data_IF_803668640447
#
_entry.id   IF_803668640447
#
_cell.length_a   1.000
_cell.length_b   1.000
_cell.length_c   1.000
_cell.angle_alpha   90.00
_cell.angle_beta   90.00
_cell.angle_gamma   90.00
#
_symmetry.space_group_name_H-M   'P 1'
#
loop_
_entity.id
_entity.type
_entity.pdbx_description
1 polymer ?
#
# COMPACT_ATOMS: atom_id res chain seq x y z
N UNK A 1 13.62 -28.57 17.43
CA UNK A 1 13.70 -27.44 16.95
C UNK A 1 12.11 -26.61 17.45
N UNK A 2 12.88 -25.25 18.06
CA UNK A 2 12.30 -24.41 19.03
C UNK A 2 10.40 -24.15 17.73
N UNK A 3 9.24 -24.69 18.30
CA UNK A 3 8.62 -24.28 17.54
C UNK A 3 8.60 -22.35 17.80
N UNK A 4 8.42 -21.94 16.68
CA UNK A 4 8.62 -20.05 16.16
C UNK A 4 7.03 -20.01 16.52
N UNK A 5 6.52 -19.32 17.47
CA UNK A 5 4.93 -18.83 17.96
C UNK A 5 5.09 -18.11 17.44
N UNK A 6 5.16 -17.41 16.23
CA UNK A 6 5.05 -17.06 15.24
C UNK A 6 3.52 -17.28 14.62
N UNK A 7 2.01 -16.87 15.62
CA UNK A 7 1.28 -17.35 14.88
C UNK A 7 0.10 -17.74 15.97
N UNK A 8 0.13 -18.34 17.24
CA UNK A 8 -0.75 -18.62 18.19
C UNK A 8 -0.78 -17.51 19.20
N UNK A 9 -1.76 -16.70 19.25
CA UNK A 9 -1.87 -15.59 20.49
C UNK A 9 -2.99 -16.03 21.63
N UNK A 10 -2.98 -17.06 21.91
CA UNK A 10 -3.47 -17.87 23.22
C UNK A 10 -5.06 -17.59 22.97
N UNK A 11 -5.44 -16.87 23.66
CA UNK A 11 -7.35 -16.54 23.79
C UNK A 11 -7.63 -15.25 23.02
N UNK A 12 -6.56 -15.22 21.71
CA UNK A 12 -7.03 -14.39 20.38
C UNK A 12 -8.27 -14.80 20.24
N UNK A 13 -9.35 -13.80 19.56
CA UNK A 13 -10.84 -14.10 19.44
C UNK A 13 -10.51 -15.54 18.09
N UNK A 14 -11.57 -16.44 17.83
CA UNK A 14 -11.16 -17.32 16.81
C UNK A 14 -11.42 -16.90 15.61
N UNK A 15 -10.52 -16.41 15.20
CA UNK A 15 -10.71 -16.60 13.17
C UNK A 15 -11.32 -17.75 12.44
N UNK A 16 -12.78 -17.43 11.99
CA UNK A 16 -13.71 -18.75 11.73
C UNK A 16 -13.15 -18.68 10.25
N UNK A 17 -12.72 -20.05 9.75
CA UNK A 17 -12.44 -20.10 8.63
C UNK A 17 -14.11 -19.84 7.64
N UNK A 18 -13.70 -19.48 6.04
CA UNK A 18 -14.71 -19.38 5.48
C UNK A 18 -15.60 -20.59 4.93
N UNK A 19 -16.71 -21.09 4.79
CA UNK A 19 -17.69 -22.27 4.72
C UNK A 19 -17.38 -22.88 3.45
N UNK A 20 -17.71 -21.67 2.47
CA UNK A 20 -18.01 -21.63 1.01
C UNK A 20 -16.88 -20.81 0.49
N UNK A 21 -16.15 -21.43 -1.18
CA UNK A 21 -15.61 -20.64 -1.36
C UNK A 21 -15.51 -19.19 -1.86
N UNK A 22 -14.78 -18.22 -1.75
CA UNK A 22 -14.80 -16.81 -2.36
C UNK A 22 -14.95 -16.75 -3.65
N UNK A 23 -16.24 -15.97 -3.92
CA UNK A 23 -16.70 -15.61 -5.20
C UNK A 23 -15.41 -15.47 -6.21
N UNK A 24 -15.00 -14.19 -5.89
CA UNK A 24 -14.16 -13.65 -6.60
C UNK A 24 -12.69 -12.89 -5.33
N UNK A 25 -11.87 -13.96 -5.14
CA UNK A 25 -10.87 -13.79 -4.23
C UNK A 25 -9.72 -12.58 -4.52
N UNK A 26 -9.81 -11.84 -6.36
CA UNK A 26 -8.90 -10.91 -6.49
C UNK A 26 -8.54 -9.93 -5.61
N UNK A 27 -7.10 -9.54 -5.73
CA UNK A 27 -7.05 -8.28 -4.37
C UNK A 27 -5.51 -7.69 -5.31
N UNK A 28 -5.20 -6.58 -4.57
CA UNK A 28 -3.82 -5.89 -5.19
C UNK A 28 -2.55 -7.00 -4.80
N UNK A 29 -1.81 -7.31 -5.94
CA UNK A 29 -0.39 -7.63 -5.84
C UNK A 29 0.38 -6.89 -4.29
N UNK A 30 1.17 -7.21 -4.08
CA UNK A 30 2.77 -6.68 -3.32
C UNK A 30 3.02 -5.55 -3.77
N UNK A 31 3.29 -5.38 -5.29
CA UNK A 31 3.73 -4.49 -6.45
C UNK A 31 2.76 -3.50 -5.88
N UNK A 32 1.73 -3.42 -6.36
CA UNK A 32 0.30 -2.35 -6.20
C UNK A 32 0.35 -1.84 -5.01
N UNK A 33 0.29 -3.06 -4.15
CA UNK A 33 -0.05 -2.33 -2.99
C UNK A 33 1.58 -1.43 -2.03
N UNK A 34 2.19 -1.62 -2.67
CA UNK A 34 3.79 -0.52 -2.63
C UNK A 34 3.54 0.35 -3.77
N UNK A 35 3.22 0.27 -4.70
CA UNK A 35 2.77 1.43 -5.32
C UNK A 35 1.70 2.96 -4.44
N UNK A 36 0.89 1.87 -4.24
CA UNK A 36 -0.06 2.77 -3.65
C UNK A 36 0.46 3.17 -2.18
N UNK A 37 1.07 2.39 -1.39
CA UNK A 37 2.08 3.38 -0.40
C UNK A 37 2.38 4.12 -0.47
N UNK A 38 3.70 4.18 -1.54
CA UNK A 38 4.85 4.98 -2.04
C UNK A 38 3.77 6.22 -2.59
N UNK A 39 3.06 6.10 -3.13
CA UNK A 39 2.23 7.61 -3.40
C UNK A 39 1.26 8.34 -2.63
N UNK A 40 1.12 7.57 -1.25
CA UNK A 40 0.41 8.15 -0.99
C UNK A 40 0.90 8.88 0.12
N UNK A 41 2.03 9.34 0.43
CA UNK A 41 3.04 10.37 0.97
C UNK A 41 4.48 10.58 0.24
N UNK A 42 5.02 11.68 0.96
CA UNK A 42 6.01 12.47 0.22
C UNK A 42 7.16 12.05 0.88
N UNK A 43 7.28 11.30 2.31
CA UNK A 43 8.12 11.16 3.49
C UNK A 43 8.82 9.99 3.87
N UNK A 44 9.81 9.66 3.52
CA UNK A 44 10.59 8.33 3.58
C UNK A 44 11.56 8.56 5.01
N UNK A 45 12.05 7.09 5.27
CA UNK A 45 13.45 6.88 6.12
C UNK A 45 14.41 6.22 4.88
N UNK A 46 15.13 7.23 4.66
CA UNK A 46 16.71 6.43 3.61
C UNK A 46 17.50 6.28 4.78
N UNK A 47 17.86 5.00 4.52
CA UNK A 47 19.23 4.09 5.02
C UNK A 47 19.69 4.17 3.73
N UNK A 48 21.30 4.16 3.96
CA UNK A 48 22.73 4.69 3.34
C UNK A 48 23.75 4.11 3.70
N UNK A 49 24.65 3.98 3.69
CA UNK A 49 25.84 3.46 4.04
C UNK A 49 27.18 4.74 4.43
N UNK A 50 27.31 4.84 5.95
CA UNK A 50 28.36 5.59 6.21
C UNK A 50 29.66 5.51 5.39
N UNK A 51 30.91 6.22 6.03
CA UNK A 51 32.35 6.13 5.16
C UNK A 51 32.49 4.76 5.94
N UNK A 52 32.31 4.42 7.37
CA UNK A 52 32.75 3.02 7.44
C UNK A 52 32.26 1.73 7.40
N UNK A 53 31.22 1.92 6.52
CA UNK A 53 30.66 0.73 6.08
C UNK A 53 28.70 0.50 6.86
N UNK A 54 28.72 1.83 8.01
CA UNK A 54 27.76 1.61 9.01
C UNK A 54 26.75 2.07 8.16
N UNK A 55 25.11 1.57 8.45
CA UNK A 55 24.00 2.02 8.17
C UNK A 55 23.51 3.09 9.36
N UNK A 56 23.24 4.24 7.80
CA UNK A 56 22.92 5.47 8.34
C UNK A 56 21.13 5.79 7.98
N UNK A 57 20.47 6.31 9.01
CA UNK A 57 19.02 6.29 8.44
C UNK A 57 19.20 7.78 8.71
N UNK A 58 18.23 8.35 7.69
CA UNK A 58 18.20 9.77 7.61
C UNK A 58 16.56 9.95 6.77
N UNK A 59 15.92 11.00 7.86
CA UNK A 59 14.44 11.70 6.79
C UNK A 59 14.87 12.31 5.97
N UNK A 60 14.01 11.59 4.67
CA UNK A 60 13.85 12.36 3.38
C UNK A 60 12.77 12.70 2.72
N UNK A 61 12.55 13.44 1.90
CA UNK A 61 11.56 14.17 1.07
C UNK A 61 11.77 13.34 -0.35
N UNK A 62 10.78 13.01 -0.84
CA UNK A 62 10.88 12.30 -2.14
C UNK A 62 9.47 13.37 -3.21
N UNK A 63 9.81 12.81 -4.37
CA UNK A 63 8.42 12.86 -5.22
C UNK A 63 8.77 11.53 -6.48
N UNK A 64 8.19 11.03 -7.03
CA UNK A 64 7.77 9.80 -7.95
C UNK A 64 7.67 9.99 -9.36
N UNK A 65 8.66 9.54 -9.90
CA UNK A 65 8.95 9.36 -11.78
C UNK A 65 8.34 8.32 -12.13
N UNK A 66 7.46 7.73 -12.26
CA UNK A 66 6.96 6.36 -12.86
C UNK A 66 7.06 4.97 -11.63
N UNK A 67 6.74 5.90 -10.16
CA UNK A 67 6.79 5.43 -9.12
C UNK A 67 8.84 4.89 -8.62
N UNK A 68 9.14 5.15 -9.27
CA UNK A 68 10.59 5.43 -8.75
C UNK A 68 10.82 6.98 -7.70
N UNK A 69 11.13 6.70 -6.50
CA UNK A 69 11.35 7.66 -5.70
C UNK A 69 12.64 8.59 -6.45
N UNK A 70 12.00 9.84 -6.42
CA UNK A 70 12.89 10.89 -6.68
C UNK A 70 13.35 11.91 -5.61
N UNK A 71 14.91 12.07 -5.22
CA UNK A 71 15.06 12.63 -4.14
C UNK A 71 16.22 14.06 -4.43
N UNK A 72 16.39 14.45 -3.51
CA UNK A 72 16.46 15.83 -3.95
C UNK A 72 17.40 16.57 -2.47
N UNK A 73 18.87 16.01 -2.66
CA UNK A 73 19.96 15.81 -1.20
C UNK A 73 21.00 16.94 -1.34
N UNK A 74 21.38 17.34 -0.02
CA UNK A 74 22.48 18.20 -0.29
C UNK A 74 24.22 17.14 -0.13
N UNK A 75 24.82 17.69 -1.68
CA UNK A 75 26.20 17.34 -1.05
C UNK A 75 27.02 17.09 0.14
N UNK A 76 26.60 18.50 1.25
CA UNK A 76 26.83 18.59 2.26
C UNK A 76 26.53 17.13 3.28
N UNK A 77 24.91 17.03 3.17
CA UNK A 77 24.39 15.91 4.40
C UNK A 77 24.95 15.07 4.20
N UNK A 78 25.36 14.04 5.57
CA UNK A 78 25.60 12.28 5.50
C UNK A 78 24.94 11.73 4.73
N UNK A 79 23.79 11.06 4.50
CA UNK A 79 23.04 10.96 3.47
C UNK A 79 23.88 11.02 2.12
N UNK A 80 23.81 12.84 1.69
CA UNK A 80 24.43 12.93 0.20
C UNK A 80 25.69 12.61 0.14
N UNK A 81 26.61 12.49 1.39
CA UNK A 81 28.06 12.14 1.11
C UNK A 81 27.72 10.57 0.50
N UNK A 82 27.04 9.62 1.90
CA UNK A 82 26.87 8.06 1.40
C UNK A 82 26.51 7.99 -0.12
N UNK A 83 25.15 8.52 -0.36
CA UNK A 83 25.00 8.08 -2.26
C UNK A 83 26.43 8.60 -3.25
N UNK A 84 26.49 9.56 -2.62
CA UNK A 84 27.69 9.43 -3.69
C UNK A 84 28.91 8.84 -3.29
N UNK A 85 29.01 8.03 -2.63
CA UNK A 85 30.31 7.20 -2.17
C UNK A 85 29.77 5.68 -2.59
N UNK A 86 28.66 5.33 -2.48
CA UNK A 86 28.09 4.44 -2.23
C UNK A 86 26.62 4.01 -2.61
N UNK A 87 26.13 3.75 -4.08
CA UNK A 87 24.88 3.95 -4.28
C UNK A 87 23.48 3.33 -4.07
N UNK A 88 23.71 2.02 -2.86
CA UNK A 88 23.02 1.21 -2.58
C UNK A 88 22.25 1.96 -1.24
N UNK A 89 21.35 1.77 -1.55
CA UNK A 89 19.82 2.63 -1.16
C UNK A 89 18.66 1.75 -0.60
N UNK A 90 17.98 2.31 0.69
CA UNK A 90 16.70 1.74 0.62
C UNK A 90 15.76 3.03 1.63
N UNK A 91 14.29 2.63 0.72
CA UNK A 91 13.49 3.76 1.57
C UNK A 91 12.75 3.27 2.09
N UNK A 92 12.35 3.36 3.80
CA UNK A 92 11.19 2.91 4.15
C UNK A 92 10.21 3.76 4.25
N UNK A 93 8.87 3.52 3.98
CA UNK A 93 7.47 4.45 3.60
C UNK A 93 7.01 3.67 4.70
N UNK A 94 5.52 4.47 4.91
CA UNK A 94 4.60 4.36 6.32
C UNK A 94 3.41 5.07 5.88
N UNK A 95 1.89 4.27 5.30
CA UNK A 95 1.13 5.32 4.81
C UNK A 95 0.90 6.47 6.17
N UNK A 96 0.22 7.07 5.22
CA UNK A 96 -0.52 8.27 6.60
C UNK A 96 -1.57 7.75 7.24
N UNK A 97 -2.06 8.48 7.99
CA UNK A 97 -3.31 7.55 8.88
C UNK A 97 -3.07 6.73 9.80
N UNK A 98 -1.84 6.64 10.67
CA UNK A 98 -1.52 5.11 11.13
C UNK A 98 -3.21 4.86 12.29
N UNK A 99 -3.82 3.63 12.20
CA UNK A 99 -4.68 2.86 13.22
C UNK A 99 -3.81 3.25 14.75
N UNK A 100 -4.77 2.93 15.25
CA UNK A 100 -4.28 3.10 16.93
C UNK A 100 -3.24 2.32 17.79
N UNK A 101 -2.86 1.13 16.76
CA UNK A 101 -2.02 0.42 16.57
C UNK A 101 -0.98 0.63 16.02
N UNK A 102 0.08 1.24 15.51
CA UNK A 102 1.07 1.08 14.80
C UNK A 102 1.79 -0.09 13.93
N UNK A 103 1.73 -1.31 14.51
CA UNK A 103 2.09 -2.52 13.99
C UNK A 103 0.96 -2.81 13.61
N UNK A 104 -0.59 -2.34 13.07
CA UNK A 104 -1.41 -2.96 12.13
C UNK A 104 -1.26 -1.66 11.06
N UNK A 105 -0.14 -1.05 10.85
CA UNK A 105 -0.29 -0.02 9.92
C UNK A 105 0.53 -0.13 8.22
N UNK A 106 0.15 -0.02 7.35
CA UNK A 106 0.25 -0.27 6.07
C UNK A 106 2.36 0.26 6.07
N UNK A 107 3.03 -0.27 5.01
CA UNK A 107 4.60 -0.09 5.30
C UNK A 107 5.22 -0.74 4.08
N UNK A 108 6.44 -0.13 3.61
CA UNK A 108 6.93 -0.80 2.16
C UNK A 108 8.47 -0.23 2.52
N UNK A 109 9.28 -1.45 2.44
CA UNK A 109 10.85 -0.88 1.92
C UNK A 109 10.60 -1.13 0.61
N UNK A 110 11.53 -0.16 -0.38
CA UNK A 110 12.26 -0.28 -1.70
C UNK A 110 13.51 -0.22 -1.65
N UNK A 111 14.11 -1.08 -1.97
CA UNK A 111 15.53 -0.94 -1.92
C UNK A 111 16.42 -1.60 -3.34
N UNK A 112 17.17 -0.91 -3.39
CA UNK A 112 18.47 -1.10 -4.94
C UNK A 112 19.73 -0.09 -4.86
N UNK A 113 19.40 0.94 -6.18
CA UNK A 113 20.31 1.86 -6.13
C UNK A 113 19.82 3.13 -6.43
N UNK A 114 20.37 4.51 -6.06
CA UNK A 114 20.58 5.79 -6.53
C UNK A 114 21.29 5.56 -7.39
N UNK A 115 20.80 6.59 -8.56
CA UNK A 115 21.23 7.37 -9.75
C UNK A 115 21.11 8.41 -9.77
N UNK A 116 22.30 9.32 -10.15
CA UNK A 116 21.75 10.56 -11.23
C UNK A 116 20.49 10.26 -12.54
N UNK A 117 19.80 10.79 -12.72
CA UNK A 117 19.03 11.24 -14.01
C UNK A 117 19.68 11.48 -14.96
N UNK A 118 19.70 10.62 -15.88
CA UNK A 118 20.63 11.07 -17.36
C UNK A 118 20.24 12.25 -17.82
N UNK A 119 20.60 13.09 -18.65
CA UNK A 119 20.23 14.61 -19.03
C UNK A 119 18.78 14.41 -19.27
N UNK A 120 18.03 13.37 -20.48
CA UNK A 120 17.04 13.40 -21.25
C UNK A 120 15.74 12.90 -19.65
N UNK A 121 16.41 12.37 -18.83
CA UNK A 121 15.37 12.28 -17.85
C UNK A 121 15.39 13.54 -16.43
N UNK A 122 16.51 14.50 -16.74
CA UNK A 122 16.63 15.06 -15.48
C UNK A 122 15.31 16.22 -15.37
N UNK A 123 15.08 16.57 -16.27
CA UNK A 123 13.58 17.40 -16.16
C UNK A 123 12.23 17.15 -15.20
N UNK A 124 12.32 15.65 -16.05
CA UNK A 124 11.14 14.50 -15.91
C UNK A 124 11.47 14.86 -13.90
N UNK A 125 12.42 14.35 -13.71
CA UNK A 125 13.00 13.90 -12.35
C UNK A 125 12.61 15.12 -11.34
N UNK A 126 13.14 16.54 -12.04
CA UNK A 126 13.34 17.55 -11.15
C UNK A 126 11.58 17.37 -10.66
N UNK A 127 11.00 17.72 -11.86
CA UNK A 127 9.30 17.99 -11.55
C UNK A 127 8.81 17.31 -11.03
N UNK A 128 9.08 15.95 -11.05
CA UNK A 128 8.45 14.84 -10.07
C UNK A 128 8.66 15.28 -8.34
N UNK A 129 9.85 15.37 -8.38
CA UNK A 129 10.56 15.93 -7.10
C UNK A 129 9.54 17.20 -6.43
N UNK A 130 9.54 18.29 -7.39
CA UNK A 130 8.83 19.39 -6.96
C UNK A 130 7.09 19.31 -6.35
N UNK A 131 6.46 18.50 -7.39
CA UNK A 131 5.01 17.58 -7.39
C UNK A 131 5.01 17.46 -6.45
N UNK A 132 5.65 16.23 -5.42
CA UNK A 132 5.75 15.43 -4.44
C UNK A 132 6.14 16.75 -3.42
N UNK A 133 7.12 17.61 -3.35
CA UNK A 133 7.69 18.35 -2.38
C UNK A 133 7.52 19.84 -2.98
N UNK A 134 6.62 20.36 -2.91
CA UNK A 134 6.49 22.12 -3.16
C UNK A 134 7.43 23.02 -3.17
N UNK A 135 8.09 22.75 -1.97
CA UNK A 135 9.54 23.59 -1.54
C UNK A 135 10.18 23.76 -1.83
N UNK A 136 10.32 22.49 -2.43
CA UNK A 136 11.62 22.19 -3.09
C UNK A 136 12.53 22.86 -4.36
N UNK A 137 11.28 23.90 -4.86
CA UNK A 137 11.57 24.84 -6.10
C UNK A 137 12.49 25.58 -5.32
N UNK A 138 12.70 25.76 -4.30
CA UNK A 138 14.05 26.87 -3.57
C UNK A 138 15.38 26.66 -3.44
N UNK A 139 15.41 25.10 -3.33
CA UNK A 139 16.91 24.64 -3.36
C UNK A 139 17.32 23.38 -4.03
N UNK A 140 16.34 23.53 -5.04
CA UNK A 140 16.39 22.32 -5.81
C UNK A 140 17.53 22.64 -7.23
N UNK A 141 17.62 23.54 -7.13
CA UNK A 141 18.66 24.46 -8.20
C UNK A 141 19.86 24.76 -7.93
N UNK A 142 20.42 24.87 -6.16
CA UNK A 142 21.54 25.49 -5.81
C UNK A 142 22.37 24.25 -6.24
N UNK A 143 23.80 24.34 -6.53
CA UNK A 143 25.03 23.70 -6.75
C UNK A 143 25.68 22.67 -6.24
N UNK A 144 25.26 22.68 -4.64
CA UNK A 144 25.05 21.59 -3.30
C UNK A 144 24.02 20.98 -3.43
N UNK A 145 22.99 21.02 -4.06
CA UNK A 145 21.95 19.90 -3.92
C UNK A 145 22.08 19.24 -5.35
N UNK A 146 20.83 17.95 -5.33
CA UNK A 146 21.68 17.36 -6.03
C UNK A 146 20.59 15.93 -6.55
N UNK A 147 20.17 16.14 -7.68
CA UNK A 147 18.41 15.08 -7.85
C UNK A 147 19.11 13.47 -8.06
N UNK A 148 18.54 12.55 -7.02
CA UNK A 148 18.56 11.27 -7.53
C UNK A 148 17.65 10.14 -7.53
N UNK A 149 17.30 9.68 -8.35
CA UNK A 149 16.21 8.70 -8.55
C UNK A 149 16.69 7.19 -8.21
N UNK A 150 16.41 6.76 -7.38
CA UNK A 150 16.41 5.22 -6.65
C UNK A 150 15.59 4.16 -7.58
N UNK A 151 16.38 3.63 -8.40
CA UNK A 151 16.12 2.10 -9.18
C UNK A 151 15.42 1.23 -8.14
N UNK A 152 14.64 0.87 -8.26
CA UNK A 152 13.87 -0.06 -7.26
C UNK A 152 13.88 -1.80 -7.63
N UNK A 153 15.23 -2.37 -7.09
CA UNK A 153 15.52 -3.61 -7.56
C UNK A 153 14.62 -4.93 -6.98
N UNK A 154 13.96 -4.46 -5.92
CA UNK A 154 13.30 -5.52 -4.84
C UNK A 154 12.28 -4.80 -4.01
N UNK A 155 11.34 -4.93 -3.35
CA UNK A 155 9.93 -4.40 -2.24
C UNK A 155 10.01 -5.23 -1.27
N UNK A 156 9.40 -5.33 -0.02
CA UNK A 156 8.78 -5.85 0.93
C UNK A 156 7.69 -4.85 1.21
N UNK A 157 6.70 -5.29 1.07
CA UNK A 157 5.48 -4.79 1.95
C UNK A 157 4.81 -5.60 3.13
N UNK A 158 4.46 -4.38 3.96
CA UNK A 158 3.59 -5.71 4.84
C UNK A 158 2.49 -4.36 5.25
N UNK A 159 1.10 -4.97 5.19
CA UNK A 159 0.30 -4.77 5.33
C UNK A 159 -0.87 -4.43 6.14
N UNK A 160 -0.11 -4.56 7.66
CA UNK A 160 -0.57 -5.07 8.84
C UNK A 160 -0.10 -6.24 9.17
N UNK A 161 -1.18 -6.60 9.90
CA UNK A 161 -1.09 -7.55 10.71
C UNK A 161 -1.68 -8.87 9.36
N UNK A 162 -0.67 -10.22 9.53
CA UNK A 162 -0.96 -11.17 9.03
C UNK A 162 -0.80 -11.23 7.55
N UNK A 163 -0.42 -9.93 6.63
CA UNK A 163 -0.24 -9.83 5.29
C UNK A 163 0.46 -9.08 5.28
N UNK A 164 1.72 -10.19 4.66
CA UNK A 164 3.13 -9.42 3.95
C UNK A 164 3.88 -10.08 2.82
N UNK A 165 4.12 -9.62 1.88
CA UNK A 165 4.62 -10.15 0.40
C UNK A 165 5.95 -9.56 -0.02
N UNK A 166 6.78 -9.91 -0.50
CA UNK A 166 7.40 -9.10 -1.79
C UNK A 166 7.18 -8.80 -3.47
N UNK A 167 7.56 -7.93 -3.83
CA UNK A 167 7.88 -7.95 -5.11
C UNK A 167 9.68 -7.73 -5.77
N UNK A 168 9.45 -8.23 -7.18
CA UNK A 168 10.92 -7.66 -7.87
C UNK A 168 10.76 -6.26 -7.88
N UNK A 169 12.06 -5.75 -8.41
CA UNK A 169 11.60 -4.33 -8.90
C UNK A 169 10.73 -4.07 -10.81
N UNK A 170 10.80 -5.13 -11.00
CA UNK A 170 10.41 -5.27 -12.53
C UNK A 170 8.75 -5.50 -12.38
N UNK A 171 8.08 -6.14 -10.96
CA UNK A 171 6.72 -5.95 -10.85
C UNK A 171 6.28 -4.59 -10.28
N UNK A 172 7.30 -4.29 -9.58
CA UNK A 172 7.31 -3.01 -9.11
C UNK A 172 7.30 -1.58 -10.13
N UNK A 173 7.56 -2.10 -11.05
CA UNK A 173 7.51 -0.65 -12.42
C UNK A 173 6.56 -1.16 -13.27
N UNK A 174 6.11 -2.18 -13.32
CA UNK A 174 4.45 -2.87 -14.24
C UNK A 174 3.71 -2.11 -13.54
N UNK A 175 3.63 -2.66 -12.40
CA UNK A 175 2.68 -2.41 -11.39
C UNK A 175 1.66 -0.92 -11.30
N UNK A 176 0.92 -0.64 -10.93
CA UNK A 176 0.11 1.14 -10.61
C UNK A 176 -0.55 0.97 -9.79
N UNK A 177 -0.37 2.46 -9.14
CA UNK A 177 -1.18 2.56 -7.19
C UNK A 177 -2.41 2.36 -7.32
N UNK A 178 -3.45 2.45 -6.47
CA UNK A 178 -4.75 1.99 -6.78
C UNK A 178 -5.35 3.13 -6.29
N UNK A 179 -6.39 3.08 -7.57
CA UNK A 179 -7.12 4.23 -7.86
C UNK A 179 -8.04 4.51 -6.87
N UNK A 180 -8.48 3.57 -6.12
CA UNK A 180 -9.30 3.64 -5.34
C UNK A 180 -9.43 3.88 -3.96
N UNK A 181 -8.46 2.72 -2.89
CA UNK A 181 -8.15 2.94 -1.71
C UNK A 181 -7.73 4.44 -1.28
N UNK A 182 -7.06 5.00 -1.68
CA UNK A 182 -6.81 6.38 -0.98
C UNK A 182 -7.41 7.31 -0.87
N UNK A 183 -9.04 7.20 -1.34
CA UNK A 183 -10.09 8.03 -1.91
C UNK A 183 -11.22 7.19 -1.31
N UNK A 184 -11.26 6.14 -0.51
CA UNK A 184 -12.37 5.03 -0.32
C UNK A 184 -13.21 5.11 1.40
N UNK A 185 -12.50 6.14 1.53
CA UNK A 185 -12.47 6.03 3.05
C UNK A 185 -14.35 6.46 3.54
N UNK A 186 -14.46 7.93 2.41
CA UNK A 186 -16.24 7.92 2.50
C UNK A 186 -16.96 7.43 1.87
N UNK A 187 -16.51 6.61 1.06
CA UNK A 187 -17.32 5.46 0.52
C UNK A 187 -17.65 4.15 1.29
N UNK A 188 -16.56 4.00 2.00
CA UNK A 188 -17.05 2.82 3.40
C UNK A 188 -17.28 3.30 4.36
N UNK A 189 -17.53 4.77 5.00
CA UNK A 189 -18.14 5.10 5.50
C UNK A 189 -19.96 5.02 5.06
N UNK A 190 -20.07 5.42 4.19
CA UNK A 190 -21.40 5.53 3.38
C UNK A 190 -21.83 3.94 3.69
N UNK A 191 -20.94 3.02 2.78
CA UNK A 191 -21.49 1.62 2.76
C UNK A 191 -22.36 0.99 4.22
N UNK A 192 -20.85 0.91 5.59
CA UNK A 192 -21.83 0.45 6.47
C UNK A 192 -22.41 1.13 7.17
N UNK A 193 -22.76 2.81 7.18
CA UNK A 193 -23.60 3.68 7.82
C UNK A 193 -24.96 3.29 7.10
N UNK A 194 -25.34 2.97 5.54
CA UNK A 194 -26.42 2.91 4.96
C UNK A 194 -26.75 1.40 4.26
N UNK A 195 -26.05 0.51 4.19
CA UNK A 195 -26.28 -0.52 3.34
C UNK A 195 -25.97 -1.59 4.19
N UNK A 196 -25.00 -1.88 5.67
CA UNK A 196 -25.15 -3.16 6.06
C UNK A 196 -25.78 -4.25 5.91
N UNK A 197 -27.33 -4.46 5.49
CA UNK A 197 -27.80 -5.75 4.85
C UNK A 197 -27.34 -5.79 3.65
N UNK A 198 -26.61 -5.33 2.61
CA UNK A 198 -26.64 -5.67 1.47
C UNK A 198 -24.56 -5.77 1.81
N UNK A 199 -23.85 -5.71 2.58
CA UNK A 199 -22.48 -6.18 2.56
C UNK A 199 -22.76 -7.71 3.20
N UNK A 200 -23.72 -7.32 4.05
CA UNK A 200 -24.40 -8.81 5.21
C UNK A 200 -24.60 -10.58 4.17
N UNK A 201 -25.19 -9.70 2.77
CA UNK A 201 -26.09 -10.92 1.83
C UNK A 201 -24.70 -10.98 1.01
N UNK A 202 -23.53 -9.76 0.57
CA UNK A 202 -23.01 -10.22 -0.11
C UNK A 202 -21.55 -11.29 0.78
N UNK A 203 -21.63 -11.10 1.89
CA UNK A 203 -20.43 -11.89 2.89
C UNK A 203 -20.92 -13.28 2.84
N UNK A 204 -22.37 -13.49 2.92
CA UNK A 204 -22.92 -14.57 3.13
C UNK A 204 -23.22 -15.33 1.53
N UNK A 205 -23.51 -14.69 0.46
CA UNK A 205 -23.21 -15.30 -1.03
C UNK A 205 -22.42 -15.27 -1.48
N UNK A 206 -21.02 -14.34 -1.34
CA UNK A 206 -20.28 -14.04 -2.43
C UNK A 206 -18.72 -14.22 -1.52
N UNK A 207 -19.17 -14.12 -0.59
CA UNK A 207 -17.76 -13.94 0.54
C UNK A 207 -17.32 -15.09 1.32
N UNK A 208 -18.10 -16.04 1.21
CA UNK A 208 -17.86 -17.65 1.55
C UNK A 208 -18.43 -17.86 3.26
N UNK A 209 -19.12 -16.68 3.86
CA UNK A 209 -19.59 -16.85 4.98
C UNK A 209 -21.25 -17.06 4.62
N UNK A 210 -21.80 -18.25 4.51
CA UNK A 210 -23.31 -18.32 5.08
C UNK A 210 -23.95 -18.08 6.17
N UNK A 211 -23.00 -18.50 7.17
CA UNK A 211 -23.60 -18.16 8.48
C UNK A 211 -23.44 -16.48 9.09
N UNK A 212 -22.70 -15.76 8.37
CA UNK A 212 -22.31 -14.46 8.97
C UNK A 212 -23.65 -13.90 9.71
N UNK A 213 -23.64 -13.19 10.55
CA UNK A 213 -24.88 -12.73 11.57
C UNK A 213 -24.45 -11.04 11.18
N UNK A 214 -23.57 -10.31 11.24
CA UNK A 214 -22.56 -8.81 10.84
C UNK A 214 -21.79 -8.74 9.52
N UNK A 215 -21.69 -7.70 8.95
CA UNK A 215 -20.50 -7.49 8.25
C UNK A 215 -20.14 -5.85 8.36
N UNK A 216 -19.79 -5.63 8.20
CA UNK A 216 -18.97 -4.60 8.30
C UNK A 216 -17.46 -3.97 7.00
N UNK A 217 -17.89 -2.93 5.97
CA UNK A 217 -16.70 -2.47 4.99
C UNK A 217 -15.62 -2.27 5.42
N UNK A 218 -14.14 -2.74 5.52
CA UNK A 218 -12.88 -2.59 6.11
C UNK A 218 -12.54 -1.42 5.16
N UNK A 219 -12.41 -1.50 3.90
CA UNK A 219 -11.70 -1.21 2.86
C UNK A 219 -12.05 -1.60 1.40
N UNK A 220 -12.45 -0.71 0.57
CA UNK A 220 -12.08 -0.83 -0.93
C UNK A 220 -10.70 -0.46 -1.71
N UNK A 221 -10.81 -1.31 -2.34
CA UNK A 221 -9.76 -1.35 -3.86
C UNK A 221 -9.72 -1.56 -4.76
N UNK A 222 -9.15 -1.45 -5.81
CA UNK A 222 -10.00 -1.50 -6.94
C UNK A 222 -10.72 -2.91 -7.73
N UNK A 223 -10.16 -3.92 -6.81
CA UNK A 223 -10.70 -4.69 -7.35
C UNK A 223 -12.10 -5.22 -6.17
N UNK A 224 -11.92 -4.69 -5.13
CA UNK A 224 -13.33 -5.59 -4.56
C UNK A 224 -13.14 -4.54 -2.80
N UNK A 225 -14.04 -5.26 -1.93
CA UNK A 225 -14.24 -5.06 -0.61
C UNK A 225 -13.72 -5.72 -0.08
N UNK A 226 -13.05 -5.23 1.66
CA UNK A 226 -12.46 -6.16 2.20
C UNK A 226 -13.56 -6.19 3.33
N UNK A 227 -14.14 -6.93 3.60
CA UNK A 227 -15.51 -7.46 4.95
C UNK A 227 -15.11 -8.21 5.71
N UNK A 228 -15.46 -7.23 6.86
CA UNK A 228 -15.10 -8.14 8.11
C UNK A 228 -16.56 -8.70 8.48
N UNK A 229 -16.74 -9.79 9.26
CA UNK A 229 -17.53 -10.77 9.23
C UNK A 229 -17.65 -11.48 10.81
N UNK A 230 -18.72 -11.11 11.84
CA UNK A 230 -19.53 -11.70 12.65
C UNK A 230 -20.09 -12.89 12.14
N UNK A 231 -19.83 -14.05 13.08
CA UNK A 231 -20.58 -15.61 13.06
C UNK A 231 -20.65 -15.99 14.29
N UNK A 232 -21.37 -17.07 14.31
CA UNK A 232 -21.71 -17.63 15.83
C UNK A 232 -20.02 -18.86 16.16
N UNK A 233 -19.45 -19.03 15.13
CA UNK A 233 -17.77 -19.81 15.11
C UNK A 233 -16.73 -18.69 15.36
N UNK A 234 -16.77 -17.46 15.59
CA UNK A 234 -16.04 -16.22 15.80
C UNK A 234 -15.94 -15.00 14.40
N UNK A 235 -14.88 -14.20 14.54
CA UNK A 235 -14.85 -13.11 13.42
C UNK A 235 -13.76 -13.43 12.20
N UNK A 236 -14.05 -13.28 10.96
CA UNK A 236 -13.15 -13.08 9.93
C UNK A 236 -13.03 -12.00 8.86
N UNK A 237 -12.26 -11.65 8.00
CA UNK A 237 -12.37 -10.49 7.09
C UNK A 237 -12.30 -11.46 6.16
N UNK A 238 -13.55 -10.80 5.29
CA UNK A 238 -13.17 -11.95 3.63
C UNK A 238 -13.08 -10.84 2.89
N UNK A 239 -13.24 -11.41 1.20
CA UNK A 239 -13.32 -10.90 0.13
C UNK A 239 -14.33 -10.66 -0.28
N UNK A 240 -14.78 -9.71 -1.28
CA UNK A 240 -15.75 -9.86 -2.04
C UNK A 240 -15.60 -8.93 -3.46
N UNK A 241 -15.01 -9.32 -4.22
CA UNK A 241 -14.36 -9.25 -5.89
C UNK A 241 -15.39 -8.53 -6.22
N UNK A 242 -15.00 -7.11 -7.46
CA UNK A 242 -15.59 -7.05 -8.22
C UNK A 242 -16.01 -8.05 -9.71
N UNK A 243 -16.59 -7.34 -11.04
CA UNK A 243 -17.22 -8.62 -11.79
C UNK A 243 -15.74 -8.49 -12.15
N UNK A 244 -15.25 -6.79 -12.27
CA UNK A 244 -14.32 -6.61 -12.99
C UNK A 244 -13.46 -5.77 -12.49
N UNK A 245 -12.22 -5.52 -12.69
CA UNK A 245 -11.68 -4.29 -11.83
C UNK A 245 -12.02 -2.65 -12.23
N UNK A 246 -12.03 -1.89 -11.09
CA UNK A 246 -12.43 -0.42 -11.52
C UNK A 246 -11.01 0.33 -11.87
N UNK A 247 -11.20 1.08 -12.59
CA UNK A 247 -10.09 2.02 -12.89
C UNK A 247 -10.12 3.54 -12.19
N UNK A 248 -11.10 3.70 -11.79
CA UNK A 248 -11.47 4.88 -10.91
C UNK A 248 -12.24 5.28 -9.89
N UNK A 249 -12.25 5.97 -8.59
CA UNK A 249 -13.15 5.82 -7.60
C UNK A 249 -14.51 5.87 -8.32
N UNK A 250 -15.10 6.89 -9.13
CA UNK A 250 -16.04 7.44 -9.51
C UNK A 250 -16.93 5.97 -10.26
N UNK A 251 -15.98 4.68 -10.63
CA UNK A 251 -17.04 3.56 -10.64
C UNK A 251 -17.17 2.80 -9.55
N UNK A 252 -16.72 2.99 -8.14
CA UNK A 252 -16.57 2.52 -6.93
C UNK A 252 -18.17 1.92 -6.63
N UNK A 253 -19.37 2.91 -6.81
CA UNK A 253 -20.79 2.75 -6.46
C UNK A 253 -21.34 1.77 -7.73
N UNK A 254 -21.05 2.00 -9.03
CA UNK A 254 -21.34 1.38 -9.93
C UNK A 254 -21.47 -0.41 -9.83
N UNK A 255 -20.14 -0.85 -9.09
CA UNK A 255 -19.42 -1.75 -9.17
C UNK A 255 -20.13 -2.57 -7.85
N UNK A 256 -20.38 -1.77 -6.80
CA UNK A 256 -20.62 -2.10 -5.81
C UNK A 256 -22.60 -2.24 -5.59
N UNK A 257 -23.16 -1.81 -6.50
CA UNK A 257 -24.52 -2.18 -6.87
C UNK A 257 -24.86 -3.15 -7.97
N UNK A 258 -23.47 -3.31 -8.74
CA UNK A 258 -23.99 -4.65 -9.58
C UNK A 258 -23.54 -5.72 -8.66
N UNK A 259 -22.48 -5.73 -7.21
CA UNK A 259 -22.62 -7.05 -5.99
C UNK A 259 -23.64 -6.97 -5.17
N UNK A 260 -24.47 -5.81 -4.62
CA UNK A 260 -25.53 -6.28 -4.23
C UNK A 260 -26.33 -7.00 -5.05
N UNK A 261 -26.54 -6.82 -6.26
CA UNK A 261 -27.53 -7.43 -7.15
C UNK A 261 -27.62 -9.11 -7.30
N UNK A 262 -25.85 -9.31 -7.68
CA UNK A 262 -25.64 -10.73 -7.59
C UNK A 262 -25.63 -11.35 -6.11
N UNK A 263 -25.80 -10.52 -5.25
CA UNK A 263 -25.76 -10.70 -3.81
C UNK A 263 -27.44 -11.39 -2.97
N UNK A 264 -27.94 -10.49 -3.96
CA UNK A 264 -29.80 -9.96 -3.59
C UNK A 264 -30.19 -12.15 -3.73
N UNK A 265 -31.79 -12.28 -2.74
CA UNK A 265 -32.27 -13.36 -3.09
C UNK A 265 -32.56 -13.49 -4.57
N UNK A 266 -32.12 -14.71 -4.76
CA UNK A 266 -33.08 -15.42 -6.10
C UNK A 266 -34.53 -15.90 -5.82
N UNK A 267 -35.11 -14.41 -6.90
CA UNK A 267 -36.57 -14.62 -6.87
C UNK A 267 -37.31 -16.17 -6.73
#
# INVERSE_FOLDING_TARGET
MASRDHGDPGDAPTIAPPLTAVANPARPSAAEEARTVAASTNTATLASLSADGDPWASLVTYGLLGGAPVLCVSQMAEHGRNLIRDARASVSIVAPNPPDDPLANTRITLAGKVRRPSPEELSAAREAHIVGVPAARYYIDYSDFSVWVLDVERVRWVGGYGRMDSASGTEYEAAAPDPVSPKAAGAVNHLNDDHGQALLAMAQRLGGYPDATEARCEGADRYGLDIRVSTPRGWSVTRVGYVEPIDSIEELRGATVQLARLAAPSS
#
